data_IF_472867842259
#
_entry.id   IF_472867842259
#
_cell.length_a   1.000
_cell.length_b   1.000
_cell.length_c   1.000
_cell.angle_alpha   90.00
_cell.angle_beta   90.00
_cell.angle_gamma   90.00
#
_symmetry.space_group_name_H-M   'P 1'
#
loop_
_entity.id
_entity.type
_entity.pdbx_description
1 polymer ?
#
# COMPACT_ATOMS: atom_id res chain seq x y z
N UNK A 1 -0.13 -22.84 18.28
CA UNK A 1 0.15 -21.64 17.70
C UNK A 1 1.49 -21.27 17.97
N UNK A 2 2.48 -21.51 16.90
CA UNK A 2 4.16 -21.22 16.42
C UNK A 2 3.83 -19.56 17.03
N UNK A 3 4.45 -19.38 17.27
CA UNK A 3 5.31 -17.48 17.64
C UNK A 3 6.16 -18.07 16.71
N UNK A 4 6.31 -17.09 15.42
CA UNK A 4 7.36 -17.29 14.79
C UNK A 4 8.65 -16.14 15.61
N UNK A 5 9.62 -17.13 15.70
CA UNK A 5 10.74 -16.68 16.30
C UNK A 5 10.92 -15.16 15.45
N UNK A 6 11.65 -14.47 15.74
CA UNK A 6 11.83 -13.05 15.38
C UNK A 6 13.73 -13.31 14.90
N UNK A 7 13.52 -13.56 13.61
CA UNK A 7 14.57 -13.06 12.85
C UNK A 7 15.90 -12.35 13.15
N UNK A 8 17.19 -12.64 14.10
CA UNK A 8 17.83 -11.86 14.09
C UNK A 8 18.58 -11.14 13.75
N UNK A 9 18.46 -11.11 12.11
CA UNK A 9 18.60 -9.88 10.90
C UNK A 9 18.28 -8.63 11.20
N UNK A 10 16.69 -8.83 11.90
CA UNK A 10 15.90 -7.62 11.46
C UNK A 10 15.90 -6.73 13.13
N UNK A 11 16.79 -5.71 13.09
CA UNK A 11 17.33 -4.49 13.92
C UNK A 11 16.01 -2.97 13.56
N UNK A 12 15.93 -2.33 14.65
CA UNK A 12 15.26 -1.04 14.32
C UNK A 12 16.40 0.05 14.16
N UNK A 13 17.40 -0.08 14.33
CA UNK A 13 18.25 0.45 13.71
C UNK A 13 18.72 1.29 12.23
N UNK A 14 17.66 0.98 11.78
CA UNK A 14 17.17 1.47 10.40
C UNK A 14 17.28 3.21 10.12
N UNK A 15 17.81 3.74 9.21
CA UNK A 15 17.89 4.72 8.89
C UNK A 15 16.30 5.56 8.18
N UNK A 16 15.80 6.58 7.76
CA UNK A 16 14.98 7.35 6.49
C UNK A 16 15.45 6.69 5.37
N UNK A 17 16.86 6.59 5.17
CA UNK A 17 17.06 6.75 3.81
C UNK A 17 17.48 5.05 3.50
N UNK A 18 17.15 4.08 4.37
CA UNK A 18 17.20 2.81 4.37
C UNK A 18 15.65 2.32 3.92
N UNK A 19 14.47 3.20 4.18
CA UNK A 19 13.46 2.87 3.68
C UNK A 19 13.13 3.67 2.61
N UNK A 20 14.09 4.50 1.31
CA UNK A 20 13.75 5.36 0.62
C UNK A 20 13.55 4.23 -0.88
N UNK A 21 11.82 4.15 -1.55
CA UNK A 21 12.02 2.60 -2.04
C UNK A 21 10.42 3.18 -2.77
N UNK A 22 10.53 2.13 -3.81
CA UNK A 22 9.27 1.71 -4.27
C UNK A 22 9.03 0.76 -4.32
N UNK A 23 7.93 0.06 -4.38
CA UNK A 23 7.36 -1.55 -4.40
C UNK A 23 6.43 -1.51 -4.91
N UNK A 24 6.50 -2.20 -6.19
CA UNK A 24 4.73 -2.33 -6.97
C UNK A 24 4.32 -3.85 -6.77
N UNK A 25 3.35 -4.36 -6.91
CA UNK A 25 2.61 -5.31 -7.12
C UNK A 25 3.12 -6.45 -8.38
N UNK A 26 3.71 -7.25 -8.09
CA UNK A 26 4.49 -8.23 -9.67
C UNK A 26 2.98 -8.55 -10.28
N UNK A 27 2.26 -9.16 -10.33
CA UNK A 27 0.81 -9.15 -10.73
C UNK A 27 -0.43 -8.50 -9.90
N UNK A 28 -1.60 -8.53 -10.13
CA UNK A 28 -2.62 -8.20 -10.17
C UNK A 28 -3.28 -8.93 -9.36
N UNK A 29 -3.64 -9.00 -7.82
CA UNK A 29 -4.50 -9.72 -6.86
C UNK A 29 -5.99 -9.40 -6.53
N UNK A 30 -6.58 -10.42 -6.68
CA UNK A 30 -7.81 -10.53 -6.59
C UNK A 30 -8.09 -9.95 -4.94
N UNK A 31 -8.64 -8.39 -4.71
CA UNK A 31 -8.71 -7.61 -3.61
C UNK A 31 -10.30 -7.74 -2.99
N UNK A 32 -11.26 -8.09 -3.66
CA UNK A 32 -12.65 -8.45 -3.91
C UNK A 32 -12.95 -9.42 -4.66
N UNK A 33 -14.19 -10.24 -4.66
CA UNK A 33 -14.89 -10.93 -5.59
C UNK A 33 -14.71 -10.41 -7.45
N UNK A 34 -14.14 -10.82 -7.91
CA UNK A 34 -14.16 -10.28 -9.30
C UNK A 34 -13.34 -9.26 -9.54
N UNK A 35 -12.76 -8.37 -8.89
CA UNK A 35 -12.07 -7.52 -8.42
C UNK A 35 -10.64 -7.66 -8.17
N UNK A 36 -9.88 -7.11 -9.26
CA UNK A 36 -8.34 -7.12 -9.24
C UNK A 36 -7.39 -6.11 -8.78
N UNK A 37 -6.66 -5.88 -8.07
CA UNK A 37 -5.99 -4.66 -7.65
C UNK A 37 -3.97 -4.92 -7.84
N UNK A 38 -3.60 -4.13 -8.06
CA UNK A 38 -2.42 -3.34 -8.14
C UNK A 38 -2.18 -2.42 -7.37
N UNK A 39 -0.98 -2.32 -6.59
CA UNK A 39 -0.50 -0.89 -5.84
C UNK A 39 0.92 -0.78 -6.36
N UNK A 40 1.26 0.46 -6.72
CA UNK A 40 2.39 0.61 -6.83
C UNK A 40 2.29 1.74 -5.30
N UNK A 41 3.77 1.51 -4.71
CA UNK A 41 3.83 2.20 -3.22
C UNK A 41 5.37 2.72 -3.45
N UNK A 42 5.48 3.99 -2.93
CA UNK A 42 6.88 4.63 -2.52
C UNK A 42 6.38 5.17 -1.31
N UNK A 43 7.50 5.30 -1.13
CA UNK A 43 8.67 6.14 -0.09
C UNK A 43 9.78 6.15 0.17
N UNK A 44 9.23 7.94 -0.23
CA UNK A 44 10.52 8.99 0.18
C UNK A 44 10.98 10.02 1.07
N UNK A 45 11.44 10.04 2.00
CA UNK A 45 11.02 10.93 3.18
C UNK A 45 11.36 12.29 2.88
N UNK A 46 10.34 13.44 3.21
CA UNK A 46 9.31 12.96 4.19
C UNK A 46 8.44 12.18 3.66
N UNK A 47 8.12 12.09 2.61
CA UNK A 47 6.70 11.78 1.25
C UNK A 47 6.65 10.34 1.34
N UNK A 48 5.49 10.04 1.02
CA UNK A 48 5.10 8.94 0.77
C UNK A 48 4.09 9.21 -0.03
N UNK A 49 3.27 7.65 -0.85
CA UNK A 49 2.05 7.53 -2.29
C UNK A 49 1.89 6.52 -2.41
N UNK A 50 0.71 6.19 -2.45
CA UNK A 50 0.40 4.58 -3.47
C UNK A 50 -0.42 5.10 -4.43
N UNK A 51 -0.27 4.31 -5.52
CA UNK A 51 -0.89 4.05 -6.83
C UNK A 51 -1.40 3.02 -7.08
N UNK A 52 -3.05 3.06 -6.43
CA UNK A 52 -3.77 1.90 -6.54
C UNK A 52 -4.65 1.86 -7.81
N UNK A 53 -4.34 0.72 -8.57
CA UNK A 53 -5.28 0.51 -9.90
C UNK A 53 -6.18 -0.74 -9.59
N UNK A 54 -7.48 -0.75 -10.26
CA UNK A 54 -8.23 -1.62 -9.84
C UNK A 54 -9.14 -1.96 -11.27
N UNK A 55 -8.94 -3.11 -11.60
CA UNK A 55 -9.51 -4.07 -12.67
C UNK A 55 -10.81 -5.30 -12.44
N UNK A 56 -11.17 -5.43 -13.82
CA UNK A 56 -12.59 -6.45 -13.63
C UNK A 56 -11.85 -8.41 -13.67
N UNK A 57 -10.50 -7.92 -14.24
CA UNK A 57 -9.40 -9.53 -14.71
C UNK A 57 -7.95 -9.20 -13.70
N UNK A 58 -7.66 -10.39 -13.85
CA UNK A 58 -6.31 -10.64 -13.41
C UNK A 58 -5.13 -10.33 -14.19
N UNK A 59 -5.90 -10.08 -15.73
CA UNK A 59 -4.79 -9.58 -17.17
C UNK A 59 -4.50 -7.92 -17.44
N UNK A 60 -5.50 -7.22 -16.18
CA UNK A 60 -5.62 -5.83 -16.26
C UNK A 60 -5.88 -5.18 -17.60
N UNK A 61 -6.56 -5.77 -18.18
CA UNK A 61 -7.39 -5.25 -19.41
C UNK A 61 -8.42 -4.74 -19.46
N UNK A 62 -9.33 -4.95 -17.65
CA UNK A 62 -10.52 -3.91 -17.96
C UNK A 62 -10.52 -2.92 -16.86
N UNK A 63 -9.88 -1.52 -16.76
CA UNK A 63 -10.01 -1.06 -15.51
C UNK A 63 -10.70 -0.20 -14.99
N UNK A 64 -11.27 -0.56 -13.82
CA UNK A 64 -12.53 -0.33 -13.01
C UNK A 64 -12.40 1.51 -12.74
N UNK A 65 -11.38 1.56 -11.58
CA UNK A 65 -10.76 2.77 -10.94
C UNK A 65 -9.26 2.76 -10.79
N UNK A 66 -9.03 4.03 -10.85
CA UNK A 66 -7.77 4.12 -9.43
C UNK A 66 -7.54 4.86 -8.55
N UNK A 67 -7.12 4.78 -7.29
CA UNK A 67 -6.70 5.58 -6.53
C UNK A 67 -5.12 6.09 -5.74
N UNK A 68 -4.93 7.29 -6.27
CA UNK A 68 -4.02 7.59 -5.67
C UNK A 68 -3.87 9.02 -4.32
N UNK A 69 -3.09 8.47 -3.81
CA UNK A 69 -3.39 8.75 -2.18
C UNK A 69 -1.62 8.94 -1.95
N UNK A 70 -1.24 10.76 -1.48
CA UNK A 70 -0.05 11.36 -1.16
C UNK A 70 -0.24 12.08 0.80
N UNK A 71 0.69 12.01 1.35
CA UNK A 71 1.30 12.47 2.37
C UNK A 71 2.22 12.34 2.72
N UNK A 72 2.81 12.68 4.20
CA UNK A 72 4.00 12.99 4.95
C UNK A 72 4.16 11.40 5.16
N UNK A 73 5.17 11.31 6.12
CA UNK A 73 5.16 10.08 7.23
C UNK A 73 6.28 10.87 7.86
N UNK A 74 6.58 9.88 9.24
CA UNK A 74 7.59 10.17 10.24
C UNK A 74 7.91 9.12 11.06
N UNK A 75 9.22 8.79 10.82
CA UNK A 75 9.59 7.26 12.07
C UNK A 75 9.51 7.53 13.61
N UNK A 76 9.15 7.41 14.39
CA UNK A 76 8.87 7.37 15.79
C UNK A 76 10.36 6.39 16.57
N UNK A 77 9.63 6.25 17.48
CA UNK A 77 10.65 5.02 18.72
C UNK A 77 10.41 3.77 18.08
N UNK A 78 11.34 3.30 18.30
CA UNK A 78 10.97 1.77 18.40
C UNK A 78 9.46 0.75 19.28
N UNK A 79 8.80 0.15 18.32
CA UNK A 79 7.88 -0.34 18.48
C UNK A 79 7.98 -1.70 19.98
N UNK A 80 7.18 -1.11 20.60
CA UNK A 80 7.26 -1.93 22.16
C UNK A 80 6.66 -2.99 22.08
N UNK A 81 6.09 -3.24 20.65
CA UNK A 81 4.80 -4.86 20.64
C UNK A 81 5.53 -5.70 19.47
N UNK A 82 6.31 -4.50 18.27
CA UNK A 82 7.06 -5.92 17.27
C UNK A 82 8.52 -6.05 17.02
N UNK A 83 9.44 -6.82 17.86
CA UNK A 83 10.53 -6.21 17.76
C UNK A 83 11.57 -6.00 16.54
N UNK A 84 12.33 -4.95 16.65
CA UNK A 84 13.00 -4.68 15.20
C UNK A 84 12.34 -3.71 14.59
N UNK A 85 11.10 -3.88 14.76
CA UNK A 85 9.98 -2.26 14.16
C UNK A 85 10.26 -1.06 14.72
N UNK A 86 9.91 0.12 13.77
CA UNK A 86 9.63 1.39 14.70
C UNK A 86 7.80 1.68 14.36
N UNK A 87 7.56 2.59 15.08
CA UNK A 87 6.42 3.33 15.06
C UNK A 87 6.29 4.10 13.86
N UNK A 88 5.18 4.39 13.31
CA UNK A 88 5.53 5.38 12.10
C UNK A 88 3.87 6.15 11.94
N UNK A 89 3.98 7.66 11.85
CA UNK A 89 2.79 8.48 11.83
C UNK A 89 2.80 8.64 10.08
N UNK A 90 1.79 8.52 9.52
CA UNK A 90 1.50 8.73 8.32
C UNK A 90 0.22 9.84 7.85
N UNK A 91 0.18 10.42 7.39
CA UNK A 91 -0.41 12.59 7.22
C UNK A 91 -0.73 11.46 5.36
N UNK A 92 -2.07 12.08 5.31
CA UNK A 92 -2.44 12.42 3.70
C UNK A 92 -2.75 13.76 3.77
N UNK A 93 -2.24 13.71 3.09
CA UNK A 93 -2.08 15.48 1.88
C UNK A 93 -3.31 15.19 0.92
N UNK A 94 -3.40 14.36 0.06
CA UNK A 94 -3.82 14.58 -1.03
C UNK A 94 -4.38 12.96 -1.14
N UNK A 95 -5.99 13.28 -1.71
CA UNK A 95 -6.24 11.94 -2.54
C UNK A 95 -7.82 12.37 -3.66
N UNK A 96 -6.64 11.55 -4.13
CA UNK A 96 -7.72 11.25 -5.83
C UNK A 96 -8.36 10.40 -6.10
N UNK A 97 -9.19 10.02 -6.65
CA UNK A 97 -9.90 9.19 -7.20
C UNK A 97 -10.62 8.86 -8.86
N UNK A 98 -10.52 8.24 -9.64
CA UNK A 98 -10.44 8.67 -10.84
C UNK A 98 -11.27 7.22 -11.26
N UNK A 99 -12.50 8.05 -12.10
CA UNK A 99 -13.19 6.32 -12.26
C UNK A 99 -13.10 5.93 -13.91
N UNK A 100 -12.92 5.06 -14.15
CA UNK A 100 -13.24 4.44 -16.04
C UNK A 100 -14.20 3.46 -15.84
N UNK A 101 -14.94 2.91 -15.09
CA UNK A 101 -16.33 2.36 -15.70
C UNK A 101 -17.18 3.17 -14.53
N UNK A 102 -18.20 3.59 -15.15
CA UNK A 102 -19.25 3.69 -14.74
C UNK A 102 -20.15 2.94 -13.64
N UNK A 103 -20.20 1.69 -14.11
CA UNK A 103 -20.68 0.57 -13.28
C UNK A 103 -19.87 0.26 -11.78
N UNK A 104 -18.87 0.69 -11.82
CA UNK A 104 -18.36 0.73 -10.08
C UNK A 104 -19.59 1.67 -9.20
N UNK A 105 -20.19 2.73 -10.02
CA UNK A 105 -20.94 3.54 -9.14
C UNK A 105 -22.29 2.77 -9.11
N UNK A 106 -22.75 2.08 -9.71
CA UNK A 106 -24.30 0.87 -9.95
C UNK A 106 -24.14 0.31 -8.94
N UNK A 107 -23.57 -0.59 -7.75
CA UNK A 107 -22.66 -1.61 -7.35
C UNK A 107 -22.96 -3.00 -8.03
N UNK A 108 -22.12 -3.45 -7.51
CA UNK A 108 -22.63 -5.06 -6.50
C UNK A 108 -23.78 -5.77 -7.28
N UNK A 109 -23.69 -6.67 -7.64
CA UNK A 109 -24.77 -7.47 -8.64
C UNK A 109 -25.90 -7.10 -7.47
N UNK A 110 -26.76 -6.73 -8.10
CA UNK A 110 -28.14 -7.59 -7.35
C UNK A 110 -28.53 -8.81 -7.34
#
# INVERSE_FOLDING_TARGET
MSVGTADPAISADFTLEDLDGRWRSPYAAEVFPGVYGVDDFWLRSPFWGIHFNSYQDAACTHRLFELIITGTFELLRPSTVIPGAREADFSRTKVCLRLFDPGVIAGAPG
#
